data_IF_597532276805
#
_entry.id   IF_597532276805
#
_cell.length_a   1.000
_cell.length_b   1.000
_cell.length_c   1.000
_cell.angle_alpha   90.00
_cell.angle_beta   90.00
_cell.angle_gamma   90.00
#
_symmetry.space_group_name_H-M   'P 1'
#
loop_
_entity.id
_entity.type
_entity.pdbx_description
1 polymer ?
#
# COMPACT_ATOMS: atom_id res chain seq x y z
N UNK A 1 -14.67 -12.68 24.30
CA UNK A 1 -14.96 -11.38 24.08
C UNK A 1 -14.45 -10.38 22.53
N UNK A 2 -15.01 -9.86 22.27
CA UNK A 2 -15.10 -9.38 20.95
C UNK A 2 -13.56 -8.22 21.20
N UNK A 3 -12.65 -8.51 20.71
CA UNK A 3 -11.21 -7.07 20.36
C UNK A 3 -11.95 -6.04 19.25
N UNK A 4 -12.13 -5.46 19.98
CA UNK A 4 -12.61 -4.10 19.44
C UNK A 4 -11.38 -4.14 18.47
N UNK A 5 -11.60 -3.52 16.99
CA UNK A 5 -10.49 -2.97 16.03
C UNK A 5 -10.17 -1.79 16.76
N UNK A 6 -8.39 -1.75 17.31
CA UNK A 6 -8.26 -0.77 17.24
C UNK A 6 -7.80 0.08 16.18
N UNK A 7 -8.49 1.37 16.34
CA UNK A 7 -8.34 2.63 14.57
C UNK A 7 -6.41 3.15 14.71
N UNK A 8 -6.29 2.94 15.88
CA UNK A 8 -5.21 3.53 15.77
C UNK A 8 -4.03 2.32 15.35
N UNK A 9 -4.11 1.33 15.65
CA UNK A 9 -3.29 0.19 15.46
C UNK A 9 -3.48 0.08 13.90
N UNK A 10 -4.77 0.14 13.60
CA UNK A 10 -4.39 -0.08 11.99
C UNK A 10 -3.96 1.27 11.19
N UNK A 11 -4.06 2.18 11.60
CA UNK A 11 -3.58 3.21 10.85
C UNK A 11 -2.27 3.27 10.85
N UNK A 12 -1.20 2.57 12.36
CA UNK A 12 0.01 2.50 12.30
C UNK A 12 0.88 1.40 11.46
N UNK A 13 0.05 0.22 11.32
CA UNK A 13 0.30 -0.83 10.43
C UNK A 13 -0.13 -0.89 9.43
N UNK A 14 -0.55 0.43 8.94
CA UNK A 14 -1.09 0.86 7.10
C UNK A 14 0.74 1.84 7.13
N UNK A 15 0.38 2.62 7.58
CA UNK A 15 1.21 3.66 7.83
C UNK A 15 2.67 2.56 7.50
N UNK A 16 2.96 1.71 8.66
CA UNK A 16 4.03 1.60 7.98
C UNK A 16 4.24 0.15 7.16
N UNK A 17 3.33 -0.74 6.39
CA UNK A 17 3.35 -1.32 5.39
C UNK A 17 3.80 -0.45 4.31
N UNK A 18 2.82 1.05 3.79
CA UNK A 18 3.07 1.75 2.96
C UNK A 18 4.69 2.27 2.93
N UNK A 19 5.29 2.44 4.29
CA UNK A 19 6.44 2.81 4.19
C UNK A 19 7.61 1.65 3.65
N UNK A 20 7.24 0.55 4.19
CA UNK A 20 7.93 -0.79 3.67
C UNK A 20 7.85 -0.83 2.36
N UNK A 21 6.74 -0.83 1.53
CA UNK A 21 6.40 -0.57 0.11
C UNK A 21 7.26 -0.29 -0.94
N UNK A 22 7.19 1.99 0.04
CA UNK A 22 8.46 2.40 -0.73
C UNK A 22 9.98 2.76 -0.78
N UNK A 23 10.35 1.84 0.46
CA UNK A 23 11.73 1.45 0.49
C UNK A 23 11.82 0.31 -0.70
N UNK A 24 10.76 -0.85 -0.82
CA UNK A 24 11.38 -1.96 -1.19
C UNK A 24 11.34 -1.46 -3.08
N UNK A 25 10.23 -0.37 -3.24
CA UNK A 25 10.47 0.29 -4.64
C UNK A 25 11.68 1.33 -4.77
N UNK A 26 11.70 1.69 -3.65
CA UNK A 26 13.37 2.34 -3.65
C UNK A 26 14.79 1.39 -4.09
N UNK A 27 14.51 0.40 -3.16
CA UNK A 27 15.98 -0.43 -3.29
C UNK A 27 15.57 -1.63 -4.69
N UNK A 28 14.30 -1.54 -5.69
CA UNK A 28 14.56 -1.84 -6.54
C UNK A 28 15.03 -0.75 -7.88
N UNK A 29 14.94 0.47 -7.81
CA UNK A 29 15.27 1.50 -8.35
C UNK A 29 16.45 1.88 -8.23
N UNK A 30 17.28 1.58 -7.25
CA UNK A 30 18.30 1.69 -7.05
C UNK A 30 19.43 0.70 -7.58
N UNK A 31 18.76 -0.62 -7.82
CA UNK A 31 19.10 -2.11 -8.18
C UNK A 31 19.50 -1.99 -9.73
N UNK A 32 18.39 -1.57 -10.60
CA UNK A 32 18.29 -2.07 -11.97
C UNK A 32 18.73 -2.09 -12.53
N UNK A 33 20.16 -1.41 -12.78
CA UNK A 33 21.42 -1.47 -13.09
C UNK A 33 22.40 -2.61 -12.79
N UNK A 34 22.19 -2.56 -11.17
CA UNK A 34 23.27 -4.04 -10.90
C UNK A 34 22.64 -5.08 -10.41
N UNK A 35 21.33 -5.39 -10.77
CA UNK A 35 20.70 -6.43 -10.68
C UNK A 35 19.59 -6.75 -9.36
N UNK A 36 18.57 -5.90 -9.25
CA UNK A 36 17.33 -5.64 -8.40
C UNK A 36 17.26 -7.47 -7.78
N UNK A 37 16.81 -7.67 -6.28
CA UNK A 37 17.07 -8.56 -6.22
C UNK A 37 15.15 -8.74 -6.57
N UNK A 38 15.54 -10.41 -7.54
CA UNK A 38 14.18 -11.17 -8.21
C UNK A 38 13.21 -11.29 -6.97
N UNK A 39 13.38 -11.28 -5.36
CA UNK A 39 12.16 -11.79 -4.42
C UNK A 39 11.48 -10.60 -4.17
N UNK A 40 12.13 -9.33 -4.26
CA UNK A 40 11.20 -8.06 -4.22
C UNK A 40 10.47 -7.64 -4.79
N UNK A 41 10.88 -7.79 -6.28
CA UNK A 41 10.35 -7.61 -7.73
C UNK A 41 9.22 -8.37 -7.42
N UNK A 42 9.02 -9.71 -7.35
CA UNK A 42 7.76 -10.54 -6.97
C UNK A 42 6.78 -10.39 -5.83
N UNK A 43 7.50 -9.71 -4.64
CA UNK A 43 6.61 -9.29 -3.65
C UNK A 43 6.33 -8.06 -3.65
N UNK A 44 6.83 -6.86 -4.59
CA UNK A 44 5.92 -5.39 -5.32
C UNK A 44 4.72 -6.24 -6.35
N UNK A 45 5.31 -6.89 -7.50
CA UNK A 45 4.47 -6.98 -8.68
C UNK A 45 3.04 -7.81 -7.28
N UNK A 46 2.61 -8.40 -6.30
CA UNK A 46 1.81 -9.10 -6.03
C UNK A 46 1.24 -7.89 -4.85
N UNK A 47 2.14 -7.34 -4.46
CA UNK A 47 1.65 -6.72 -2.97
C UNK A 47 1.09 -5.15 -3.23
N UNK A 48 2.24 -4.42 -4.23
CA UNK A 48 1.59 -2.84 -4.54
C UNK A 48 0.21 -2.28 -4.72
N UNK A 49 -0.35 -3.21 -6.02
CA UNK A 49 -1.76 -1.94 -6.05
C UNK A 49 -2.53 -2.75 -4.96
N UNK A 50 -2.14 -3.90 -4.49
CA UNK A 50 -3.42 -4.65 -3.39
C UNK A 50 -3.38 -3.73 -2.15
N UNK A 51 -2.50 -3.86 -1.72
CA UNK A 51 -2.05 -2.40 -0.67
C UNK A 51 -2.15 -1.36 -0.70
N UNK A 52 -2.23 -1.11 -2.41
CA UNK A 52 -2.51 0.87 -2.08
C UNK A 52 -4.27 0.37 -2.28
N UNK A 53 -5.29 -0.26 -2.30
CA UNK A 53 -6.19 -0.18 -2.69
C UNK A 53 -7.15 -0.41 -1.13
N UNK A 54 -5.89 -1.46 -0.25
CA UNK A 54 -6.62 -1.42 1.05
C UNK A 54 -6.56 -0.53 1.96
N UNK A 55 -5.28 0.17 1.71
CA UNK A 55 -4.55 2.12 2.39
C UNK A 55 -6.25 3.00 2.02
N UNK A 56 -6.26 3.12 0.46
CA UNK A 56 -7.47 3.45 -0.25
C UNK A 56 -8.50 3.46 0.48
N UNK A 57 -8.82 2.08 0.43
CA UNK A 57 -10.22 1.80 0.86
C UNK A 57 -10.73 2.22 2.65
N UNK A 58 -9.49 2.13 3.44
CA UNK A 58 -9.51 2.35 4.89
C UNK A 58 -9.56 3.82 5.07
N UNK A 59 -8.53 5.08 3.93
CA UNK A 59 -9.13 6.48 4.21
C UNK A 59 -10.49 6.65 3.66
N UNK A 60 -11.14 5.75 2.63
CA UNK A 60 -12.36 6.64 2.10
C UNK A 60 -13.48 6.23 3.05
N UNK A 61 -13.22 5.03 3.37
CA UNK A 61 -14.15 4.02 3.86
C UNK A 61 -14.44 4.25 5.48
N UNK A 62 -13.35 4.82 6.70
CA UNK A 62 -13.61 4.60 7.58
C UNK A 62 -12.61 6.61 7.80
N UNK A 63 -11.55 6.33 7.70
CA UNK A 63 -10.62 7.57 8.35
C UNK A 63 -11.65 8.62 7.83
N UNK A 64 -12.13 9.48 6.74
CA UNK A 64 -12.16 10.68 6.22
C UNK A 64 -13.48 10.67 6.37
N UNK A 65 -14.55 10.09 6.35
CA UNK A 65 -15.53 9.77 7.09
C UNK A 65 -16.00 10.45 7.79
N UNK A 66 -14.50 9.86 9.16
CA UNK A 66 -14.91 10.15 11.12
C UNK A 66 -14.18 11.67 10.70
N UNK A 67 -13.40 11.97 10.24
CA UNK A 67 -12.58 13.51 10.30
C UNK A 67 -13.94 14.30 9.37
N UNK A 68 -14.79 14.05 8.34
CA UNK A 68 -15.49 15.00 7.73
C UNK A 68 -16.26 14.99 8.57
N UNK A 69 -17.32 14.12 9.59
CA UNK A 69 -18.18 14.10 10.59
C UNK A 69 -17.56 15.08 11.76
N UNK A 70 -16.35 14.88 12.08
CA UNK A 70 -16.23 15.52 13.26
C UNK A 70 -15.73 17.35 13.20
N UNK A 71 -14.88 17.46 11.86
CA UNK A 71 -14.26 18.98 11.83
C UNK A 71 -14.90 19.18 10.45
N UNK A 72 -15.56 18.85 9.61
CA UNK A 72 -16.47 19.39 8.75
C UNK A 72 -15.42 20.30 7.70
N UNK A 73 -15.68 21.42 7.37
CA UNK A 73 -14.85 22.62 6.29
C UNK A 73 -13.28 22.51 7.09
N UNK A 74 -13.32 22.38 8.11
CA UNK A 74 -11.84 22.51 8.47
C UNK A 74 -10.59 21.33 7.77
N UNK A 75 -11.04 20.33 7.50
CA UNK A 75 -10.30 19.21 6.92
C UNK A 75 -10.75 19.14 5.79
N UNK A 76 -11.78 19.54 4.84
CA UNK A 76 -12.58 19.17 3.52
C UNK A 76 -11.31 19.33 2.71
N UNK A 77 -10.70 20.66 2.45
CA UNK A 77 -9.45 20.98 1.51
C UNK A 77 -8.39 19.78 1.18
N UNK A 78 -8.05 19.08 3.00
CA UNK A 78 -7.05 18.26 2.68
C UNK A 78 -7.62 16.78 2.37
N UNK A 79 -8.39 16.41 2.30
CA UNK A 79 -9.26 14.99 1.95
C UNK A 79 -9.87 15.45 0.51
N UNK A 80 -9.82 16.58 -0.15
CA UNK A 80 -10.25 16.75 -1.30
C UNK A 80 -8.68 16.67 -2.40
N UNK A 81 -7.64 17.07 -1.38
CA UNK A 81 -6.68 16.79 -2.04
C UNK A 81 -6.27 15.42 -2.03
N UNK A 82 -6.35 14.65 -1.24
CA UNK A 82 -5.73 13.52 -0.83
C UNK A 82 -6.30 12.44 -1.57
N UNK A 83 -7.69 12.84 -2.15
CA UNK A 83 -8.46 11.59 -2.78
C UNK A 83 -8.40 11.73 -4.31
N UNK A 84 -7.59 12.88 -4.91
CA UNK A 84 -6.83 13.27 -6.43
C UNK A 84 -5.30 12.68 -6.09
N UNK A 85 -4.56 12.41 -5.27
CA UNK A 85 -3.38 11.93 -5.36
C UNK A 85 -3.95 10.19 -5.08
N UNK A 86 -4.84 9.81 -4.63
CA UNK A 86 -4.99 8.77 -4.42
C UNK A 86 -5.32 7.87 -5.96
N UNK A 87 -6.22 8.59 -6.92
CA UNK A 87 -6.10 8.46 -8.37
C UNK A 87 -4.96 8.32 -8.98
N UNK A 88 -4.53 9.40 -8.67
CA UNK A 88 -3.21 9.78 -9.89
C UNK A 88 -1.92 8.43 -9.26
N UNK A 89 -1.93 8.24 -8.22
CA UNK A 89 -1.24 7.39 -7.60
C UNK A 89 -1.76 5.64 -7.99
N UNK A 90 -2.30 5.59 -8.01
CA UNK A 90 -3.30 3.80 -8.67
C UNK A 90 -2.89 3.90 -10.10
N UNK A 91 -3.08 5.34 -10.99
CA UNK A 91 -2.40 4.70 -12.17
C UNK A 91 -0.95 4.51 -12.45
N UNK A 92 0.11 4.94 -11.87
CA UNK A 92 1.46 5.09 -11.33
C UNK A 92 1.67 3.31 -10.87
N UNK A 93 1.13 3.25 -9.84
CA UNK A 93 1.19 2.01 -9.00
C UNK A 93 0.74 0.54 -10.21
N UNK A 94 -0.01 0.53 -11.06
CA UNK A 94 -0.81 0.27 -11.94
C UNK A 94 0.29 0.20 -13.30
N UNK A 95 1.36 1.13 -14.01
CA UNK A 95 2.23 1.01 -14.38
C UNK A 95 3.29 0.33 -14.00
N UNK A 96 4.08 0.67 -12.74
CA UNK A 96 5.39 0.45 -12.25
C UNK A 96 4.88 -1.19 -11.98
N UNK A 97 3.64 -2.38 -11.84
CA UNK A 97 3.25 -3.15 -11.52
C UNK A 97 3.21 -3.88 -12.45
N UNK A 98 3.16 -3.49 -13.77
CA UNK A 98 3.17 -4.32 -15.43
C UNK A 98 4.39 -4.59 -15.60
N UNK A 99 5.54 -3.17 -15.36
CA UNK A 99 6.80 -3.04 -15.83
C UNK A 99 7.48 -3.76 -15.11
N UNK A 100 7.19 -3.66 -14.16
CA UNK A 100 8.34 -4.90 -12.86
C UNK A 100 7.57 -6.25 -12.95
N UNK A 101 6.35 -6.83 -13.04
CA UNK A 101 6.39 -8.13 -13.91
C UNK A 101 6.72 -8.37 -15.55
N UNK A 102 7.19 -7.75 -16.21
CA UNK A 102 8.12 -7.50 -17.43
C UNK A 102 9.35 -7.84 -17.15
N UNK A 103 9.97 -7.08 -16.19
CA UNK A 103 11.19 -7.62 -15.93
C UNK A 103 11.53 -9.37 -15.56
N UNK A 104 10.87 -9.78 -14.90
CA UNK A 104 10.59 -11.38 -14.31
C UNK A 104 10.58 -12.34 -15.43
N UNK A 105 10.18 -11.77 -16.55
CA UNK A 105 9.75 -12.48 -17.58
C UNK A 105 10.83 -12.31 -18.52
N UNK A 106 11.69 -11.30 -18.49
CA UNK A 106 12.99 -11.14 -19.47
C UNK A 106 13.94 -10.04 -18.60
N UNK A 107 15.65 -10.43 -19.17
CA UNK A 107 15.75 -9.37 -18.51
C UNK A 107 16.32 -8.24 -19.67
N UNK A 108 16.21 -7.11 -18.94
CA UNK A 108 15.75 -5.84 -19.94
C UNK A 108 17.48 -5.54 -20.47
N UNK A 109 16.93 -5.14 -21.41
CA UNK A 109 18.04 -4.56 -22.29
C UNK A 109 18.10 -3.00 -22.55
N UNK A 110 17.20 -2.34 -21.80
CA UNK A 110 17.50 -0.88 -21.82
C UNK A 110 16.42 -0.02 -20.23
N UNK A 111 16.82 -0.42 -19.11
CA UNK A 111 15.57 0.10 -17.79
C UNK A 111 16.01 1.96 -17.85
N UNK A 112 15.66 2.52 -18.33
CA UNK A 112 15.66 4.05 -18.27
C UNK A 112 14.60 4.45 -18.47
N UNK A 113 13.40 4.31 -18.91
CA UNK A 113 12.00 4.29 -18.69
C UNK A 113 11.67 3.76 -17.61
N UNK A 114 11.94 2.61 -17.32
CA UNK A 114 11.29 1.98 -15.69
C UNK A 114 11.77 2.88 -14.70
N UNK A 115 13.46 2.81 -14.50
CA UNK A 115 14.11 3.94 -13.41
C UNK A 115 13.43 5.11 -13.72
N UNK A 116 13.01 5.89 -15.14
CA UNK A 116 12.28 7.01 -14.55
C UNK A 116 10.75 6.73 -13.99
N UNK A 117 10.15 5.61 -14.22
CA UNK A 117 8.70 5.79 -14.11
C UNK A 117 8.98 5.34 -12.11
N UNK A 118 9.53 4.33 -11.64
CA UNK A 118 9.83 4.41 -10.27
C UNK A 118 10.39 5.29 -9.72
N UNK A 119 11.35 6.15 -10.06
CA UNK A 119 11.44 7.53 -9.58
C UNK A 119 10.58 8.85 -8.91
N UNK A 120 9.42 8.84 -9.89
CA UNK A 120 8.20 9.63 -10.23
C UNK A 120 7.27 9.32 -9.14
N UNK A 121 7.60 7.59 -9.56
CA UNK A 121 6.08 6.65 -8.52
C UNK A 121 6.13 7.31 -7.21
N UNK A 122 7.95 6.72 -6.61
CA UNK A 122 8.09 6.95 -5.37
C UNK A 122 8.32 8.36 -4.72
N UNK A 123 8.60 9.21 -5.82
CA UNK A 123 8.27 11.08 -5.58
C UNK A 123 7.16 11.45 -4.97
N UNK A 124 6.07 10.88 -5.95
CA UNK A 124 4.37 11.10 -5.86
C UNK A 124 4.20 10.74 -4.40
N UNK A 125 4.34 9.04 -3.98
CA UNK A 125 4.36 8.37 -2.80
C UNK A 125 5.02 8.92 -1.70
N UNK A 126 6.53 9.97 -1.69
CA UNK A 126 6.82 10.67 -0.45
C UNK A 126 5.87 11.99 -0.04
N UNK A 127 5.67 12.80 -1.29
CA UNK A 127 4.49 13.94 -1.10
C UNK A 127 3.08 13.54 -0.70
N UNK A 128 2.44 12.08 -1.15
CA UNK A 128 1.62 11.84 -0.01
C UNK A 128 1.40 10.98 1.18
N UNK A 129 2.34 10.50 1.28
CA UNK A 129 3.31 10.57 2.85
C UNK A 129 3.21 11.87 3.62
N UNK A 130 3.96 12.83 3.04
CA UNK A 130 3.96 14.10 3.81
C UNK A 130 2.66 14.78 3.94
N UNK A 131 1.79 14.91 2.71
CA UNK A 131 0.41 14.87 3.16
C UNK A 131 -0.25 14.26 3.85
N UNK A 132 -0.64 12.97 4.89
CA UNK A 132 -0.97 12.03 4.84
C UNK A 132 -0.34 12.33 6.69
N UNK A 133 0.74 12.68 6.88
CA UNK A 133 1.41 12.87 7.99
C UNK A 133 0.02 14.22 8.59
N UNK A 134 -0.09 14.92 7.68
CA UNK A 134 -0.56 16.52 7.94
C UNK A 134 -2.25 15.99 8.28
N UNK A 135 -2.82 15.11 8.13
CA UNK A 135 -3.95 14.26 8.95
C UNK A 135 -3.99 14.06 10.24
N UNK A 136 -2.55 13.12 10.55
CA UNK A 136 -2.04 12.96 11.49
C UNK A 136 -3.01 13.69 12.74
N UNK A 137 -2.78 14.88 12.46
CA UNK A 137 -3.41 15.89 13.42
C UNK A 137 -4.57 15.98 13.69
N UNK A 138 -5.17 15.59 12.94
CA UNK A 138 -6.93 15.64 12.81
C UNK A 138 -7.31 14.17 13.68
N UNK A 139 -6.39 12.87 13.39
CA UNK A 139 -6.96 11.94 14.32
C UNK A 139 -6.98 12.23 15.57
N UNK A 140 -8.37 11.42 16.20
CA UNK A 140 -8.43 12.27 17.47
C UNK A 140 -8.46 10.94 18.72
N UNK A 141 -8.03 11.60 19.42
CA UNK A 141 -6.98 10.35 20.45
C UNK A 141 -8.13 9.71 21.11
N UNK A 142 -9.36 9.25 20.64
CA UNK A 142 -10.88 8.72 21.35
C UNK A 142 -11.67 8.42 20.02
N UNK A 143 -11.91 7.29 19.76
CA UNK A 143 -13.02 6.90 19.04
C UNK A 143 -14.19 6.67 19.57
N UNK A 144 -15.25 7.06 19.13
CA UNK A 144 -16.82 6.61 19.50
C UNK A 144 -17.06 4.95 19.13
N UNK A 145 -18.19 4.31 19.68
CA UNK A 145 -18.68 3.06 19.28
C UNK A 145 -19.36 3.14 17.80
N UNK A 146 -19.77 3.98 17.41
CA UNK A 146 -20.09 4.45 15.62
C UNK A 146 -18.79 3.94 14.93
N UNK A 147 -17.59 5.17 15.31
CA UNK A 147 -16.38 4.64 14.19
C UNK A 147 -16.02 3.67 14.53
N UNK A 148 -15.96 3.16 15.76
CA UNK A 148 -14.96 1.50 15.66
C UNK A 148 -15.73 0.62 14.83
N UNK A 149 -17.28 0.90 15.03
CA UNK A 149 -18.29 0.01 14.11
C UNK A 149 -18.05 -0.18 12.47
N UNK A 150 -17.84 1.44 12.15
CA UNK A 150 -16.80 1.74 10.69
C UNK A 150 -15.71 0.74 10.42
N UNK A 151 -14.98 0.74 11.45
CA UNK A 151 -13.65 0.14 11.13
C UNK A 151 -13.91 -1.12 11.53
N UNK A 152 -15.00 -2.09 11.89
CA UNK A 152 -15.35 -3.00 12.01
C UNK A 152 -15.87 -3.52 10.90
N UNK A 153 -16.65 -2.72 10.24
CA UNK A 153 -17.57 -2.86 8.81
C UNK A 153 -16.66 -3.46 7.69
N UNK A 154 -15.55 -2.34 7.89
CA UNK A 154 -14.85 -1.97 6.28
C UNK A 154 -13.54 -3.34 6.70
N UNK A 155 -13.42 -3.30 8.00
CA UNK A 155 -12.20 -4.87 8.11
C UNK A 155 -12.88 -6.23 8.02
N UNK A 156 -14.58 -6.11 8.14
CA UNK A 156 -15.30 -7.53 7.79
C UNK A 156 -15.04 -7.78 6.37
N UNK A 157 -15.65 -7.07 5.46
CA UNK A 157 -15.65 -6.92 3.96
C UNK A 157 -14.81 -7.15 3.70
N UNK A 158 -13.53 -7.82 4.01
CA UNK A 158 -12.45 -8.05 3.58
C UNK A 158 -12.07 -9.07 3.28
N UNK A 159 -11.22 -10.05 2.47
CA UNK A 159 -10.77 -11.00 2.46
C UNK A 159 -10.32 -11.60 3.73
N UNK A 160 -10.28 -12.84 4.13
CA UNK A 160 -9.23 -13.41 5.23
C UNK A 160 -8.66 -14.65 4.93
N UNK A 161 -6.96 -14.58 5.13
CA UNK A 161 -6.43 -13.64 6.18
C UNK A 161 -6.42 -12.55 5.31
N UNK A 162 -6.25 -11.62 6.22
CA UNK A 162 -6.39 -9.86 5.72
C UNK A 162 -4.94 -9.65 5.29
N UNK A 163 -4.89 -8.88 4.38
CA UNK A 163 -3.97 -8.39 3.72
C UNK A 163 -2.63 -8.12 4.63
N UNK A 164 -1.56 -8.03 4.71
CA UNK A 164 -0.76 -9.20 3.91
C UNK A 164 -1.02 -10.27 4.23
N UNK A 165 -1.47 -11.16 4.83
CA UNK A 165 -1.17 -12.63 4.96
C UNK A 165 -1.82 -13.10 3.70
N UNK A 166 -3.24 -12.42 3.45
CA UNK A 166 -3.34 -13.17 2.40
C UNK A 166 -2.89 -13.91 1.07
N UNK A 167 -1.35 -12.48 1.11
CA UNK A 167 -0.40 -12.79 0.32
C UNK A 167 0.23 -13.72 0.42
N UNK A 168 0.23 -14.43 1.33
CA UNK A 168 1.14 -15.74 1.69
C UNK A 168 0.44 -16.73 0.88
N UNK A 169 -1.56 -16.66 0.87
CA UNK A 169 -1.85 -17.86 0.19
C UNK A 169 -2.56 -17.67 -0.94
N UNK A 170 -1.59 -17.18 -2.19
CA UNK A 170 -1.93 -17.29 -3.85
C UNK A 170 -2.00 -18.74 -3.86
N UNK A 171 -3.32 -19.33 -4.41
CA UNK A 171 -3.66 -20.61 -5.12
C UNK A 171 -2.19 -20.98 -6.10
N UNK A 172 -1.50 -19.69 -6.86
CA UNK A 172 -1.17 -20.32 -7.86
C UNK A 172 0.40 -20.21 -8.04
N UNK A 173 1.14 -21.35 -8.01
CA UNK A 173 2.06 -22.19 -8.24
C UNK A 173 2.31 -22.71 -7.26
N UNK A 174 2.92 -24.01 -7.03
CA UNK A 174 3.81 -24.92 -5.99
C UNK A 174 5.03 -24.43 -6.53
N UNK A 175 6.00 -23.42 -5.37
CA UNK A 175 7.11 -23.81 -5.81
C UNK A 175 8.04 -24.84 -5.27
N UNK A 176 8.76 -25.17 -6.10
CA UNK A 176 9.93 -26.21 -5.99
C UNK A 176 10.37 -26.37 -4.77
N UNK A 177 10.22 -27.14 -3.36
CA UNK A 177 10.60 -27.08 -2.01
C UNK A 177 12.04 -27.10 -2.16
N UNK A 178 12.69 -26.10 -1.75
CA UNK A 178 14.43 -25.81 -1.44
C UNK A 178 14.61 -26.62 -0.41
N UNK A 179 14.71 -28.23 -0.90
CA UNK A 179 15.44 -29.21 -0.21
C UNK A 179 15.02 -30.46 -0.72
N UNK A 180 15.51 -30.55 -2.20
CA UNK A 180 15.73 -31.72 -3.01
C UNK A 180 17.07 -32.10 -2.95
N UNK A 181 18.15 -32.61 -1.97
CA UNK A 181 18.88 -33.02 -1.55
C UNK A 181 20.22 -33.08 -3.27
N UNK A 182 21.28 -32.53 -3.38
CA UNK A 182 22.45 -33.40 -4.01
C UNK A 182 22.60 -34.46 -3.82
N UNK A 183 22.23 -35.49 -4.87
CA UNK A 183 23.09 -36.72 -5.15
C UNK A 183 23.57 -37.08 -6.58
#
# INVERSE_FOLDING_TARGET
MDTALDIRAQIDADTHLQTEINHALSAVADGLNTGSDGRVVRILVRTLQASWREHVGFQHEVIFPILEARYGDDVCGTIARLRIDHASLSQCHGEVGRALASILESPPGDDGALERLLRVTIAQRRTHFQQDAELDRWIPETFTRLECALCQRWAAARQSPRFPLNLLRSPERPYPRLGGRLN
#
